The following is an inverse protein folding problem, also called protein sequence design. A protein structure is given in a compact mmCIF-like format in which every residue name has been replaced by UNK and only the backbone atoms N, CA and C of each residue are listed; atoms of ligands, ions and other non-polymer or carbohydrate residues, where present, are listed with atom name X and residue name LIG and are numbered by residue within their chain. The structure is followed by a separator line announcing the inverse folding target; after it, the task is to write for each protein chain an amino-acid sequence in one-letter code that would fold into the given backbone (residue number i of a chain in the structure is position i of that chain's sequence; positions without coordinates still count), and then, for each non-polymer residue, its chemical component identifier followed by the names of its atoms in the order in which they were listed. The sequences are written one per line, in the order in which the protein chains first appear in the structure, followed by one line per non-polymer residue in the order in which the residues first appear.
data_IF_590197478267
#
_entry.id   IF_590197478267
#
_cell.length_a   1.000
_cell.length_b   1.000
_cell.length_c   1.000
_cell.angle_alpha   90.00
_cell.angle_beta   90.00
_cell.angle_gamma   90.00
#
_symmetry.space_group_name_H-M   'P 1'
#
loop_
_entity.id
_entity.type
_entity.pdbx_description
1 polymer ?
#
# COMPACT_ATOMS: atom_id res chain seq x y z
N UNK A 1 -40.91 46.11 9.89
CA UNK A 1 -39.83 44.71 9.37
C UNK A 1 -39.11 44.63 10.72
N UNK A 2 -39.21 43.39 10.85
CA UNK A 2 -38.52 42.30 11.77
C UNK A 2 -36.94 41.81 11.24
N UNK A 3 -36.03 42.08 11.66
CA UNK A 3 -34.89 41.47 11.34
C UNK A 3 -34.24 40.49 12.96
N UNK A 4 -34.29 39.52 12.83
CA UNK A 4 -33.58 38.68 14.16
C UNK A 4 -32.19 38.55 13.49
N UNK A 5 -31.39 39.20 13.63
CA UNK A 5 -30.09 38.71 13.68
C UNK A 5 -29.60 37.26 14.51
N UNK A 6 -29.78 36.54 14.14
CA UNK A 6 -29.07 35.21 14.88
C UNK A 6 -27.36 35.32 15.34
N UNK A 7 -26.97 35.60 16.36
CA UNK A 7 -25.83 35.55 16.91
C UNK A 7 -25.27 34.06 17.33
N UNK A 8 -24.58 33.71 16.01
CA UNK A 8 -23.43 32.49 16.09
C UNK A 8 -22.13 32.37 17.10
N UNK A 9 -22.37 31.70 18.68
CA UNK A 9 -21.34 31.47 18.82
C UNK A 9 -20.33 30.95 18.65
N UNK A 10 -19.28 32.04 17.99
CA UNK A 10 -17.64 31.03 17.78
C UNK A 10 -17.24 30.83 19.00
N UNK A 11 -16.93 29.16 19.55
CA UNK A 11 -16.38 29.17 20.19
C UNK A 11 -15.16 29.03 19.85
N UNK A 12 -14.13 29.72 20.49
CA UNK A 12 -12.76 29.55 19.60
C UNK A 12 -12.04 28.45 20.59
N UNK A 13 -11.38 27.41 20.04
CA UNK A 13 -11.19 25.72 20.18
C UNK A 13 -9.51 26.29 20.40
N UNK A 14 -9.35 26.75 21.82
CA UNK A 14 -7.61 27.00 21.99
C UNK A 14 -6.89 25.91 22.10
N UNK A 15 -6.39 25.12 20.96
CA UNK A 15 -5.45 24.29 20.97
C UNK A 15 -4.20 24.27 21.46
N UNK A 16 -3.93 24.14 22.92
CA UNK A 16 -2.57 24.43 23.69
C UNK A 16 -1.67 23.45 22.88
N UNK A 17 -0.92 23.62 21.96
CA UNK A 17 0.33 23.06 20.93
C UNK A 17 1.21 23.18 22.38
N UNK A 18 1.11 21.59 23.59
CA UNK A 18 2.05 21.15 24.11
C UNK A 18 2.69 20.80 23.19
N UNK A 19 4.18 21.47 22.90
CA UNK A 19 5.25 20.74 21.88
C UNK A 19 5.83 19.84 22.68
N UNK A 20 5.41 18.74 22.39
CA UNK A 20 6.43 16.93 23.01
C UNK A 20 7.28 17.00 22.35
N UNK A 21 8.17 17.59 22.40
CA UNK A 21 9.85 17.25 21.89
C UNK A 21 9.97 15.59 22.79
N UNK A 22 10.09 14.68 21.57
CA UNK A 22 10.06 13.38 22.40
C UNK A 22 11.36 13.26 23.38
N UNK A 23 11.47 13.01 24.61
CA UNK A 23 12.38 12.62 25.19
C UNK A 23 13.10 11.41 25.05
N UNK A 24 14.00 12.02 24.45
CA UNK A 24 15.53 11.25 24.06
C UNK A 24 15.91 10.38 25.11
N UNK A 25 15.56 9.85 25.70
CA UNK A 25 16.23 9.04 26.87
C UNK A 25 15.43 8.03 27.72
N UNK A 26 16.14 6.53 27.04
CA UNK A 26 16.02 5.71 27.11
C UNK A 26 17.04 4.64 26.29
N UNK A 27 17.68 3.73 26.40
CA UNK A 27 18.30 2.83 25.37
C UNK A 27 18.63 2.83 24.49
N UNK A 28 19.73 2.31 24.13
CA UNK A 28 20.57 2.12 22.74
C UNK A 28 19.51 0.54 22.14
N UNK A 29 18.26 0.90 21.82
CA UNK A 29 17.78 -0.53 21.52
C UNK A 29 18.27 -1.56 20.58
N UNK A 30 17.82 -2.65 20.75
CA UNK A 30 18.73 -4.01 19.68
C UNK A 30 17.20 -3.36 18.24
N UNK A 31 16.18 -3.11 18.49
CA UNK A 31 14.91 -2.36 17.81
C UNK A 31 14.76 -1.06 17.67
N UNK A 32 14.33 -0.38 16.47
CA UNK A 32 14.02 1.09 16.88
C UNK A 32 12.32 0.67 15.70
N UNK A 33 11.27 1.56 16.34
CA UNK A 33 10.31 1.74 15.41
C UNK A 33 9.62 3.08 15.35
N UNK A 34 8.89 3.90 14.24
CA UNK A 34 8.54 4.81 14.32
C UNK A 34 7.44 5.06 13.30
N UNK A 35 6.48 5.74 13.26
CA UNK A 35 5.09 5.99 12.55
C UNK A 35 5.69 7.72 11.68
N UNK A 36 5.09 8.03 10.58
CA UNK A 36 5.00 8.72 9.92
C UNK A 36 4.61 10.25 10.42
N UNK A 37 3.27 10.13 10.99
CA UNK A 37 2.63 10.94 11.88
C UNK A 37 2.58 11.00 13.23
N UNK A 38 1.97 11.73 13.94
CA UNK A 38 1.38 11.76 15.41
C UNK A 38 -0.12 11.44 15.73
N UNK A 39 -0.40 11.67 14.54
CA UNK A 39 -2.16 11.14 14.25
C UNK A 39 -2.36 11.12 12.93
N UNK A 40 -3.89 10.54 13.05
CA UNK A 40 -4.33 10.00 12.03
C UNK A 40 -5.94 9.55 12.21
N UNK A 41 -6.65 10.13 10.95
CA UNK A 41 -8.02 10.38 10.46
C UNK A 41 -8.11 8.99 9.84
N UNK A 42 -9.67 8.53 9.83
CA UNK A 42 -9.87 6.85 9.56
C UNK A 42 -9.86 7.00 7.59
N UNK A 43 -9.45 5.97 7.58
CA UNK A 43 -9.01 6.02 5.76
C UNK A 43 -7.44 6.63 5.19
N UNK A 44 -6.97 6.88 6.55
CA UNK A 44 -5.44 7.13 6.10
C UNK A 44 -4.43 6.36 6.82
N UNK A 45 -3.51 5.91 5.72
CA UNK A 45 -2.12 5.16 6.00
C UNK A 45 -1.25 5.51 7.15
N UNK A 46 -1.06 4.88 8.19
CA UNK A 46 -0.05 4.84 9.29
C UNK A 46 1.65 4.31 8.82
N UNK A 47 2.34 4.57 8.12
CA UNK A 47 3.60 3.75 7.83
C UNK A 47 4.12 3.50 8.92
N UNK A 48 4.26 2.52 9.46
CA UNK A 48 5.13 1.95 10.50
C UNK A 48 6.45 2.14 10.07
N UNK A 49 7.62 2.29 10.21
CA UNK A 49 9.21 2.07 10.23
C UNK A 49 10.00 1.76 11.42
N UNK A 50 11.02 0.59 10.84
CA UNK A 50 11.70 0.68 12.42
C UNK A 50 13.43 -0.03 11.36
N UNK A 51 13.99 -0.45 12.59
CA UNK A 51 15.31 -1.09 12.15
C UNK A 51 15.77 -1.71 13.21
N UNK A 52 16.47 -3.04 13.12
CA UNK A 52 17.08 -3.74 13.86
C UNK A 52 18.64 -3.65 14.08
N UNK A 53 19.18 -4.02 15.17
CA UNK A 53 20.40 -3.75 15.05
C UNK A 53 21.11 -4.92 14.74
N UNK A 54 20.86 -6.17 14.87
CA UNK A 54 21.61 -7.30 14.61
C UNK A 54 20.55 -7.89 13.72
N UNK A 55 20.76 -8.47 12.37
CA UNK A 55 20.16 -9.31 11.62
C UNK A 55 19.86 -10.78 12.32
N UNK A 56 19.13 -11.72 12.33
CA UNK A 56 18.87 -12.57 12.15
C UNK A 56 18.29 -13.72 11.11
N UNK A 57 18.73 -14.64 10.32
CA UNK A 57 18.38 -15.08 9.25
C UNK A 57 17.30 -15.69 9.58
N UNK A 58 16.21 -15.78 9.13
CA UNK A 58 14.68 -16.61 8.90
C UNK A 58 13.85 -15.86 10.21
N UNK A 59 14.16 -14.72 11.06
CA UNK A 59 13.73 -14.47 12.08
C UNK A 59 13.06 -13.05 12.06
N UNK A 60 11.62 -12.77 11.70
CA UNK A 60 10.99 -11.58 11.04
C UNK A 60 10.66 -11.01 12.25
N UNK A 61 9.91 -9.50 12.59
CA UNK A 61 9.74 -9.20 13.62
C UNK A 61 8.28 -9.70 13.52
N UNK A 62 7.34 -9.02 14.89
CA UNK A 62 6.15 -9.41 14.89
C UNK A 62 5.71 -7.76 15.33
N UNK A 63 4.62 -6.99 14.47
CA UNK A 63 4.07 -5.79 14.79
C UNK A 63 2.53 -6.20 15.48
N UNK A 64 2.74 -5.38 16.39
CA UNK A 64 1.19 -5.22 16.83
C UNK A 64 0.84 -4.10 17.17
N UNK A 65 -0.78 -3.91 16.57
CA UNK A 65 -1.08 -2.10 16.89
C UNK A 65 -2.49 -2.56 17.75
N UNK A 66 -2.60 -1.36 19.15
CA UNK A 66 -3.35 -1.81 19.93
C UNK A 66 -3.66 -0.97 20.77
N UNK A 67 -5.17 -0.82 21.34
CA UNK A 67 -5.14 0.39 21.88
C UNK A 67 -5.42 -0.35 23.57
N UNK A 68 -5.98 0.16 24.81
CA UNK A 68 -5.94 -0.56 25.97
C UNK A 68 -7.64 -1.52 26.23
N UNK A 69 -8.52 -1.46 25.30
CA UNK A 69 -9.35 -2.44 24.61
C UNK A 69 -9.08 -3.59 23.94
N UNK A 70 -7.75 -3.50 22.66
CA UNK A 70 -8.03 -4.37 21.54
C UNK A 70 -6.89 -4.61 20.80
N UNK A 71 -6.21 -5.44 20.23
CA UNK A 71 -5.31 -5.58 19.60
C UNK A 71 -6.32 -5.36 17.81
N UNK A 72 -5.37 -4.31 17.18
CA UNK A 72 -6.80 -4.11 16.24
C UNK A 72 -5.80 -4.44 14.37
N UNK A 73 -4.50 -4.72 15.02
CA UNK A 73 -3.33 -5.05 13.87
C UNK A 73 -2.64 -6.05 14.27
N UNK A 74 -2.18 -7.11 13.78
CA UNK A 74 -1.09 -7.95 14.04
C UNK A 74 -0.59 -8.43 12.75
N UNK A 75 0.49 -8.60 12.44
CA UNK A 75 1.37 -8.92 11.46
C UNK A 75 2.90 -9.35 11.89
N UNK A 76 3.61 -10.20 10.96
CA UNK A 76 4.97 -10.48 10.85
C UNK A 76 5.80 -10.05 9.69
N UNK A 77 6.86 -9.26 9.58
CA UNK A 77 7.46 -8.58 8.44
C UNK A 77 9.05 -9.37 8.63
N UNK A 78 9.16 -9.60 7.16
CA UNK A 78 10.52 -10.18 6.93
C UNK A 78 11.42 -8.97 7.35
N UNK A 79 12.64 -9.08 7.98
CA UNK A 79 13.34 -7.83 7.82
C UNK A 79 14.78 -7.86 6.71
N UNK A 80 14.76 -6.55 5.42
CA UNK A 80 15.51 -6.41 4.93
C UNK A 80 17.13 -6.67 5.05
N UNK A 81 18.05 -7.44 4.04
CA UNK A 81 18.89 -7.27 3.96
C UNK A 81 19.73 -5.55 4.59
N UNK A 82 19.33 -4.60 4.69
CA UNK A 82 19.50 -3.71 4.98
C UNK A 82 19.53 -3.12 6.86
N UNK A 83 18.34 -4.35 7.47
CA UNK A 83 18.25 -4.27 8.78
C UNK A 83 17.03 -3.50 8.91
N UNK A 84 16.53 -3.02 8.02
CA UNK A 84 14.93 -2.64 8.02
C UNK A 84 13.70 -3.08 7.38
N UNK A 85 12.73 -2.46 8.53
CA UNK A 85 11.16 -3.25 7.98
C UNK A 85 10.76 -1.87 8.12
N UNK A 86 8.99 -2.25 7.30
CA UNK A 86 8.33 -1.72 7.18
C UNK A 86 7.14 -1.97 7.01
N UNK A 87 5.80 -1.29 7.72
CA UNK A 87 4.45 -2.12 7.23
C UNK A 87 3.42 -0.79 7.47
N UNK A 88 2.68 -0.75 6.51
CA UNK A 88 0.97 0.17 6.44
C UNK A 88 -0.07 -0.48 6.98
N UNK A 89 -0.64 0.27 7.96
CA UNK A 89 -1.62 0.18 8.69
C UNK A 89 -2.71 1.53 8.78
N UNK A 90 -3.70 0.81 7.59
CA UNK A 90 -4.85 1.18 7.16
C UNK A 90 -5.51 1.85 8.76
N UNK A 91 -5.37 3.38 9.28
CA UNK A 91 -6.93 3.72 10.62
C UNK A 91 -7.92 3.39 9.75
N UNK A 92 -8.67 2.89 10.61
CA UNK A 92 -10.15 2.83 10.69
C UNK A 92 -10.04 1.10 10.79
N UNK A 93 -11.46 0.45 9.82
CA UNK A 93 -12.00 -0.90 9.93
C UNK A 93 -11.96 -1.85 11.55
N UNK A 94 -10.79 -2.13 12.34
CA UNK A 94 -10.64 -2.79 13.51
C UNK A 94 -10.54 -1.64 14.03
N UNK A 95 -9.63 -0.66 13.67
CA UNK A 95 -9.34 0.43 14.60
C UNK A 95 -10.86 1.68 15.05
N UNK A 96 -11.67 0.90 15.67
CA UNK A 96 -12.69 1.70 15.80
C UNK A 96 -13.17 2.96 16.91
N UNK A 97 -12.24 3.49 17.57
CA UNK A 97 -12.43 3.96 19.08
C UNK A 97 -11.58 5.04 19.27
N UNK A 98 -11.60 6.68 18.55
CA UNK A 98 -10.82 7.31 18.82
C UNK A 98 -9.55 7.51 20.18
N UNK A 99 -8.17 7.80 20.21
CA UNK A 99 -7.63 7.69 20.99
C UNK A 99 -6.44 7.57 20.66
N UNK A 100 -5.85 6.90 21.75
CA UNK A 100 -4.08 6.58 21.67
C UNK A 100 -4.39 5.34 21.17
N UNK A 101 -3.36 4.71 20.29
CA UNK A 101 -3.19 3.64 19.95
C UNK A 101 -1.69 3.47 20.28
N UNK A 102 -1.11 2.04 20.38
CA UNK A 102 0.51 1.65 20.66
C UNK A 102 1.07 0.85 19.49
N UNK A 103 1.74 1.23 18.41
CA UNK A 103 2.56 0.25 17.80
C UNK A 103 4.01 -0.41 18.95
N UNK A 104 3.66 -1.67 18.84
CA UNK A 104 4.30 -2.44 19.76
C UNK A 104 5.46 -3.57 18.42
N UNK A 105 6.81 -3.59 18.16
CA UNK A 105 7.57 -4.61 17.60
C UNK A 105 8.18 -5.12 18.10
N UNK A 106 8.74 -6.43 17.81
CA UNK A 106 9.37 -7.65 18.93
C UNK A 106 10.25 -8.09 17.40
N UNK A 107 11.40 -8.50 17.66
CA UNK A 107 12.36 -9.13 17.11
C UNK A 107 12.79 -10.33 17.61
N UNK A 108 12.04 -11.51 17.67
CA UNK A 108 12.41 -13.00 17.98
C UNK A 108 11.94 -13.02 19.49
N UNK A 109 12.76 -12.55 20.25
CA UNK A 109 13.20 -13.00 21.98
C UNK A 109 12.10 -11.24 22.44
N UNK A 110 11.40 -11.82 23.69
CA UNK A 110 11.05 -10.59 24.17
C UNK A 110 11.69 -9.78 25.00
N UNK A 111 13.38 -9.81 24.94
CA UNK A 111 14.04 -8.69 25.37
C UNK A 111 14.55 -7.69 23.92
N UNK A 112 13.75 -7.84 22.55
CA UNK A 112 14.01 -6.80 21.83
C UNK A 112 12.46 -6.27 21.28
N UNK A 113 12.22 -5.57 22.08
CA UNK A 113 11.10 -4.59 22.34
C UNK A 113 11.07 -3.41 22.17
N UNK A 114 10.38 -2.56 21.08
CA UNK A 114 10.07 -1.17 20.31
C UNK A 114 8.47 -0.79 20.77
N UNK A 115 8.40 0.29 20.92
CA UNK A 115 6.96 0.84 20.71
C UNK A 115 6.87 2.25 20.51
N UNK A 116 5.81 2.68 19.89
CA UNK A 116 5.46 4.05 19.56
C UNK A 116 4.18 4.01 19.35
N UNK A 117 3.75 5.30 20.05
CA UNK A 117 2.32 5.59 19.69
C UNK A 117 1.70 6.38 18.77
N UNK A 118 0.28 6.91 18.60
CA UNK A 118 -0.41 7.90 17.70
C UNK A 118 -1.77 7.65 18.29
N UNK A 119 -2.33 9.00 17.66
CA UNK A 119 -3.43 9.45 18.39
C UNK A 119 -4.38 9.14 16.85
N UNK A 120 -6.02 8.44 17.04
CA UNK A 120 -6.63 8.68 15.87
C UNK A 120 -7.75 9.03 16.13
N UNK A 121 -8.37 9.78 15.39
CA UNK A 121 -9.38 10.18 15.09
C UNK A 121 -10.93 9.82 14.33
N UNK A 122 -12.02 9.68 14.99
CA UNK A 122 -12.86 8.94 14.03
C UNK A 122 -13.78 9.58 12.95
N UNK A 123 -13.55 11.38 13.10
CA UNK A 123 -13.68 12.36 12.09
C UNK A 123 -13.49 11.73 10.99
N UNK A 124 -14.76 11.59 9.42
CA UNK A 124 -14.42 11.13 8.45
C UNK A 124 -13.78 12.40 7.15
N UNK A 125 -12.08 12.59 7.68
CA UNK A 125 -11.65 13.22 6.87
C UNK A 125 -11.50 12.97 5.31
N UNK A 126 -11.89 13.78 4.88
CA UNK A 126 -12.00 14.10 3.14
C UNK A 126 -11.22 14.35 2.89
N UNK A 127 -9.51 13.78 3.48
CA UNK A 127 -8.39 13.63 3.26
C UNK A 127 -8.18 12.55 2.07
N UNK A 128 -8.12 13.19 0.69
CA UNK A 128 -7.12 12.84 -0.12
C UNK A 128 -5.40 12.40 0.43
N UNK A 129 -5.22 11.10 0.41
CA UNK A 129 -4.31 10.55 0.79
C UNK A 129 -4.03 9.44 0.52
N UNK A 130 -3.68 8.97 -0.18
CA UNK A 130 -2.97 8.20 -0.99
C UNK A 130 -2.94 7.03 -0.10
N UNK A 131 -3.09 5.89 -0.08
CA UNK A 131 -3.50 4.53 0.64
C UNK A 131 -2.57 3.49 0.07
N UNK A 132 -0.86 3.29 0.22
CA UNK A 132 -0.40 1.69 0.19
C UNK A 132 -1.10 0.67 1.08
N UNK A 133 -2.06 0.02 0.53
CA UNK A 133 -2.26 -1.15 1.25
C UNK A 133 -1.84 -1.92 0.93
N UNK A 134 -1.12 -2.66 1.71
CA UNK A 134 -0.91 -3.96 1.93
C UNK A 134 -1.93 -4.46 2.79
N UNK A 135 -3.34 -5.17 2.35
CA UNK A 135 -3.92 -6.24 2.88
C UNK A 135 -3.44 -7.54 2.11
N UNK A 136 -2.48 -8.78 2.46
CA UNK A 136 -2.98 -9.90 1.92
C UNK A 136 -4.42 -10.06 1.99
N UNK A 137 -5.13 -9.67 1.26
CA UNK A 137 -6.72 -9.64 1.12
C UNK A 137 -6.65 -10.47 -0.62
N UNK A 138 -7.33 -11.28 -0.68
CA UNK A 138 -7.60 -12.33 -1.84
C UNK A 138 -8.66 -11.41 -2.93
N UNK A 139 -8.33 -11.16 -4.14
CA UNK A 139 -8.45 -10.24 -5.09
C UNK A 139 -10.12 -9.86 -4.68
N UNK A 140 -10.96 -8.69 -4.38
CA UNK A 140 -12.31 -8.60 -3.91
C UNK A 140 -12.78 -8.65 -5.08
N UNK A 141 -13.48 -9.51 -5.77
CA UNK A 141 -14.30 -9.80 -7.07
C UNK A 141 -15.97 -9.35 -6.77
N UNK A 142 -16.47 -8.22 -7.26
CA UNK A 142 -17.75 -7.98 -6.77
C UNK A 142 -18.78 -8.46 -8.79
N UNK A 143 -19.61 -8.02 -8.62
CA UNK A 143 -20.51 -8.24 -9.94
C UNK A 143 -19.79 -8.10 -11.14
N UNK A 144 -19.08 -6.51 -10.88
CA UNK A 144 -18.59 -5.92 -12.32
C UNK A 144 -16.95 -5.90 -11.82
N UNK A 145 -16.53 -5.63 -10.92
CA UNK A 145 -14.93 -5.16 -10.99
C UNK A 145 -14.71 -6.07 -10.51
N UNK A 146 -13.34 -6.33 -10.52
CA UNK A 146 -11.81 -6.95 -9.80
C UNK A 146 -10.71 -5.66 -9.28
N UNK A 147 -10.46 -6.26 -7.95
CA UNK A 147 -9.61 -5.61 -7.65
C UNK A 147 -7.75 -6.45 -7.76
N UNK A 148 -7.14 -5.35 -8.30
CA UNK A 148 -5.89 -5.81 -7.92
C UNK A 148 -4.36 -5.46 -6.85
N UNK A 149 -4.24 -6.74 -6.41
CA UNK A 149 -3.05 -7.07 -5.64
C UNK A 149 -2.03 -4.97 -5.69
N UNK A 150 -1.97 -4.62 -5.01
CA UNK A 150 -1.07 -3.44 -5.38
C UNK A 150 -1.55 -2.38 -6.34
N UNK A 151 -2.49 -2.44 -6.89
CA UNK A 151 -3.11 -1.12 -7.22
C UNK A 151 -4.35 -0.52 -6.73
N UNK A 152 -4.70 0.58 -6.49
CA UNK A 152 -5.82 1.67 -5.89
C UNK A 152 -7.00 1.49 -7.01
N UNK A 153 -6.59 1.04 -8.52
CA UNK A 153 -7.40 1.01 -9.51
C UNK A 153 -7.91 -0.61 -9.60
N UNK A 154 -9.73 -0.33 -10.03
CA UNK A 154 -10.39 -1.29 -10.00
C UNK A 154 -10.22 -2.20 -11.78
N UNK A 155 -10.23 -3.36 -11.84
CA UNK A 155 -10.69 -3.45 -13.26
C UNK A 155 -12.29 -3.75 -14.06
N UNK A 156 -12.70 -3.13 -14.37
CA UNK A 156 -14.03 -3.52 -14.67
C UNK A 156 -14.15 -4.43 -15.64
N UNK A 157 -14.94 -5.58 -15.40
CA UNK A 157 -15.34 -7.17 -16.08
C UNK A 157 -17.02 -7.25 -16.85
N UNK A 158 -16.83 -8.23 -17.73
CA UNK A 158 -18.01 -8.57 -17.82
C UNK A 158 -17.76 -10.18 -18.29
N UNK A 159 -18.32 -11.20 -17.97
CA UNK A 159 -18.08 -12.44 -18.18
C UNK A 159 -19.35 -13.24 -18.77
N UNK A 160 -19.18 -14.06 -19.47
CA UNK A 160 -20.09 -15.30 -20.11
C UNK A 160 -19.81 -16.44 -19.73
N UNK A 161 -20.35 -17.64 -19.42
CA UNK A 161 -19.77 -19.00 -19.80
C UNK A 161 -19.21 -18.99 -18.81
N UNK A 162 -18.75 -18.78 -17.42
CA UNK A 162 -18.38 -18.88 -16.73
C UNK A 162 -17.94 -17.59 -15.67
N UNK A 163 -16.84 -17.84 -14.57
CA UNK A 163 -16.92 -16.68 -13.60
C UNK A 163 -15.54 -16.73 -13.34
N UNK A 164 -15.08 -15.42 -12.60
CA UNK A 164 -13.49 -15.30 -12.05
C UNK A 164 -13.54 -15.52 -10.60
N UNK A 165 -12.48 -16.04 -10.51
CA UNK A 165 -12.25 -16.88 -9.23
C UNK A 165 -10.94 -16.04 -8.39
N UNK A 166 -10.04 -15.17 -9.19
CA UNK A 166 -8.92 -14.87 -8.56
C UNK A 166 -8.41 -14.09 -9.69
N UNK A 167 -7.48 -12.91 -9.59
CA UNK A 167 -6.55 -12.26 -10.48
C UNK A 167 -5.71 -11.42 -9.58
N UNK A 168 -4.51 -11.93 -10.08
CA UNK A 168 -3.04 -11.88 -9.25
C UNK A 168 -1.93 -11.06 -10.49
N UNK A 169 -1.48 -10.30 -10.14
CA UNK A 169 -0.39 -9.63 -11.43
C UNK A 169 0.85 -10.36 -10.43
N UNK A 170 1.11 -10.50 -11.97
CA UNK A 170 2.95 -11.42 -12.20
C UNK A 170 3.90 -10.06 -12.67
N UNK A 171 4.69 -8.98 -11.62
CA UNK A 171 5.61 -8.01 -11.82
C UNK A 171 6.39 -8.44 -12.49
N UNK A 172 7.14 -10.29 -12.00
CA UNK A 172 8.46 -10.60 -12.70
C UNK A 172 8.34 -10.84 -14.12
N UNK A 173 7.21 -11.32 -14.86
CA UNK A 173 6.06 -11.81 -15.88
C UNK A 173 5.79 -10.78 -16.63
N UNK A 174 5.76 -9.46 -16.22
CA UNK A 174 4.55 -8.38 -16.78
C UNK A 174 3.09 -8.49 -17.22
N UNK A 175 2.49 -9.60 -16.39
CA UNK A 175 1.69 -10.06 -16.84
C UNK A 175 0.28 -10.29 -15.88
N UNK A 176 -0.64 -10.16 -16.35
CA UNK A 176 -1.83 -10.25 -15.26
C UNK A 176 -2.30 -11.73 -15.27
N UNK A 177 -2.58 -12.03 -14.77
CA UNK A 177 -3.05 -13.67 -14.03
C UNK A 177 -4.56 -14.09 -13.70
N UNK A 178 -5.71 -14.31 -14.53
CA UNK A 178 -7.31 -14.59 -13.95
C UNK A 178 -7.38 -15.61 -14.53
N UNK A 179 -7.70 -16.49 -13.02
CA UNK A 179 -8.38 -17.53 -12.30
C UNK A 179 -9.72 -17.20 -12.93
N UNK A 180 -10.10 -18.59 -13.82
CA UNK A 180 -11.53 -18.45 -13.78
C UNK A 180 -12.47 -20.07 -13.85
N UNK A 181 -13.58 -19.66 -13.61
CA UNK A 181 -13.88 -21.26 -13.85
C UNK A 181 -15.63 -21.47 -14.76
N UNK A 182 -14.80 -22.01 -16.04
CA UNK A 182 -15.21 -21.68 -17.04
C UNK A 182 -16.19 -23.04 -17.13
N UNK A 183 -17.74 -22.72 -16.88
CA UNK A 183 -18.82 -24.18 -16.86
C UNK A 183 -19.10 -24.11 -18.67
N UNK A 184 -19.31 -23.07 -19.53
CA UNK A 184 -19.59 -23.68 -21.04
C UNK A 184 -18.54 -22.68 -21.44
N UNK A 185 -18.74 -22.57 -23.31
CA UNK A 185 -18.18 -21.64 -24.23
C UNK A 185 -18.81 -20.51 -23.68
N UNK A 186 -17.52 -19.06 -23.80
CA UNK A 186 -18.25 -17.70 -23.33
C UNK A 186 -16.94 -16.61 -23.54
N UNK A 187 -17.23 -15.76 -22.77
CA UNK A 187 -15.78 -14.79 -23.07
C UNK A 187 -15.89 -13.94 -21.89
N UNK A 188 -14.72 -13.45 -21.42
CA UNK A 188 -14.41 -12.14 -20.70
C UNK A 188 -13.95 -11.32 -21.07
N UNK A 189 -14.67 -9.99 -21.00
CA UNK A 189 -14.45 -8.78 -21.55
C UNK A 189 -13.78 -7.69 -20.06
N UNK A 190 -12.41 -7.01 -20.44
CA UNK A 190 -12.04 -6.59 -18.97
C UNK A 190 -11.87 -4.74 -19.70
N UNK A 191 -12.11 -4.10 -18.57
CA UNK A 191 -11.93 -2.84 -18.53
C UNK A 191 -10.36 -2.45 -17.98
N UNK A 192 -9.31 -2.54 -18.37
CA UNK A 192 -7.84 -2.22 -17.86
C UNK A 192 -7.76 -0.80 -17.81
N UNK A 193 -7.32 -0.10 -16.22
CA UNK A 193 -6.82 1.07 -16.41
C UNK A 193 -5.35 0.78 -17.00
N UNK A 194 -4.74 1.91 -17.66
CA UNK A 194 -3.19 1.62 -17.96
C UNK A 194 -2.56 1.63 -16.35
N UNK A 195 -2.74 2.42 -15.78
CA UNK A 195 -1.83 2.48 -14.60
C UNK A 195 -1.68 0.83 -13.94
N UNK A 196 -2.28 0.13 -14.36
CA UNK A 196 -2.57 -1.45 -13.39
C UNK A 196 -1.58 -2.15 -14.66
N UNK A 197 -1.61 -2.23 -16.00
CA UNK A 197 -1.60 -2.80 -17.08
C UNK A 197 -1.36 -2.22 -18.05
N UNK A 198 -0.31 -2.47 -18.58
CA UNK A 198 -0.20 -1.50 -20.41
C UNK A 198 0.73 -2.17 -21.21
N UNK A 199 0.77 -1.96 -22.47
CA UNK A 199 2.19 -2.51 -23.33
C UNK A 199 2.17 -1.09 -24.21
N UNK A 200 3.43 -0.75 -23.82
CA UNK A 200 3.66 0.42 -24.65
C UNK A 200 5.40 0.22 -25.34
N UNK A 201 5.57 0.54 -26.64
CA UNK A 201 6.53 1.14 -27.30
C UNK A 201 7.28 2.48 -26.81
N UNK A 202 8.83 1.95 -27.23
CA UNK A 202 9.94 3.05 -27.21
C UNK A 202 9.49 4.56 -27.56
N UNK A 203 8.34 4.63 -28.63
CA UNK A 203 8.44 6.09 -28.58
C UNK A 203 6.90 6.61 -28.33
N UNK A 204 6.36 5.78 -27.02
CA UNK A 204 5.36 6.28 -26.89
C UNK A 204 3.82 5.87 -27.42
N UNK A 205 3.88 5.23 -28.07
CA UNK A 205 2.75 4.53 -28.91
C UNK A 205 2.28 3.08 -27.98
N UNK A 206 1.06 2.76 -28.08
CA UNK A 206 0.58 1.25 -27.86
C UNK A 206 1.38 0.39 -28.69
N UNK A 207 1.70 -0.64 -27.57
CA UNK A 207 2.32 -1.92 -28.06
C UNK A 207 1.13 -3.15 -27.93
N UNK A 208 0.92 -4.60 -28.52
CA UNK A 208 -0.12 -5.10 -28.77
C UNK A 208 0.41 -5.95 -27.10
N UNK A 209 -1.01 -6.56 -26.56
CA UNK A 209 -1.06 -7.46 -25.49
C UNK A 209 -0.79 -8.99 -26.01
N UNK A 210 0.08 -9.71 -25.21
CA UNK A 210 -0.12 -11.17 -25.74
C UNK A 210 -1.11 -11.78 -24.80
N UNK A 211 -2.14 -12.71 -24.86
CA UNK A 211 -3.44 -13.17 -24.53
C UNK A 211 -2.81 -15.15 -24.10
N UNK A 212 -2.66 -15.19 -23.46
CA UNK A 212 -2.56 -17.10 -23.12
C UNK A 212 -3.63 -17.43 -22.36
N UNK A 213 -4.70 -18.68 -22.92
CA UNK A 213 -5.33 -19.58 -22.18
C UNK A 213 -4.74 -20.58 -22.02
N UNK A 214 -4.61 -21.03 -20.55
CA UNK A 214 -3.73 -22.75 -20.34
C UNK A 214 -2.75 -22.43 -20.93
N UNK A 215 -1.53 -21.68 -20.92
CA UNK A 215 -0.45 -21.51 -21.91
C UNK A 215 -0.63 -21.50 -23.02
N UNK A 216 -1.23 -21.29 -23.69
CA UNK A 216 -1.55 -21.28 -25.72
C UNK A 216 -2.25 -19.89 -25.94
N UNK A 217 -1.26 -19.15 -27.29
CA UNK A 217 -1.59 -17.87 -27.36
C UNK A 217 -3.33 -17.87 -27.76
N UNK A 218 -3.65 -17.00 -28.01
CA UNK A 218 -5.08 -16.57 -28.52
C UNK A 218 -5.21 -15.21 -29.14
N UNK A 219 -6.02 -15.11 -30.06
CA UNK A 219 -6.78 -13.73 -30.48
C UNK A 219 -7.58 -13.37 -29.47
N UNK A 220 -7.67 -11.50 -29.38
CA UNK A 220 -8.61 -10.97 -28.87
C UNK A 220 -8.65 -9.95 -29.73
N UNK A 221 -9.75 -8.77 -28.80
CA UNK A 221 -10.67 -8.06 -29.68
C UNK A 221 -10.37 -6.64 -28.68
N UNK A 222 -9.19 -5.61 -28.89
CA UNK A 222 -8.94 -4.62 -28.17
C UNK A 222 -9.41 -2.95 -28.34
N UNK A 223 -9.93 -2.29 -27.73
CA UNK A 223 -9.91 -0.81 -27.51
C UNK A 223 -9.61 -0.32 -26.87
N UNK A 224 -8.44 0.94 -27.80
CA UNK A 224 -7.37 1.48 -26.75
C UNK A 224 -8.19 2.98 -26.28
N UNK A 225 -7.87 3.20 -25.02
CA UNK A 225 -8.05 4.88 -24.66
C UNK A 225 -6.81 6.01 -24.15
N UNK A 226 -7.01 6.82 -23.87
CA UNK A 226 -5.98 7.28 -22.58
C UNK A 226 -6.04 6.82 -21.51
N UNK A 227 -7.03 6.51 -21.11
CA UNK A 227 -7.09 6.06 -19.68
C UNK A 227 -6.92 4.41 -19.13
N UNK A 228 -7.17 3.55 -20.44
CA UNK A 228 -7.72 2.47 -20.04
C UNK A 228 -7.55 1.76 -21.59
N UNK A 229 -7.16 0.35 -21.39
CA UNK A 229 -7.65 -0.97 -22.73
C UNK A 229 -8.43 -1.80 -22.43
N UNK A 230 -9.58 -1.53 -23.10
CA UNK A 230 -10.38 -2.77 -23.03
C UNK A 230 -10.46 -3.99 -23.82
N UNK A 231 -10.22 -5.37 -23.63
CA UNK A 231 -10.06 -6.65 -24.19
C UNK A 231 -10.95 -7.00 -24.11
N UNK A 232 -11.34 -8.16 -25.07
CA UNK A 232 -12.52 -8.91 -25.39
C UNK A 232 -11.72 -10.24 -25.65
N UNK A 233 -11.73 -11.43 -24.76
CA UNK A 233 -11.39 -12.67 -25.09
C UNK A 233 -12.40 -13.66 -25.03
N UNK A 234 -12.14 -14.69 -26.01
CA UNK A 234 -13.04 -15.69 -26.25
C UNK A 234 -12.64 -17.13 -25.56
N UNK A 235 -13.21 -18.09 -24.89
CA UNK A 235 -12.79 -19.00 -23.92
C UNK A 235 -13.91 -20.34 -23.81
N UNK A 236 -12.74 -21.92 -24.07
CA UNK A 236 -13.65 -22.51 -24.29
C UNK A 236 -14.23 -23.08 -22.74
N UNK A 237 -15.31 -23.78 -22.72
CA UNK A 237 -15.83 -24.69 -21.58
C UNK A 237 -14.53 -25.30 -20.97
N UNK A 238 -14.25 -25.11 -19.45
CA UNK A 238 -13.09 -26.33 -19.10
C UNK A 238 -11.96 -25.02 -18.61
N UNK A 239 -12.01 -23.76 -19.10
CA UNK A 239 -10.69 -23.02 -19.34
C UNK A 239 -10.45 -22.33 -17.80
N UNK A 240 -9.26 -22.39 -17.57
CA UNK A 240 -8.72 -22.05 -15.84
C UNK A 240 -8.20 -21.16 -16.00
N UNK A 241 -7.54 -20.74 -16.54
CA UNK A 241 -6.48 -19.47 -16.69
C UNK A 241 -6.88 -18.26 -17.39
N UNK A 242 -6.41 -17.26 -17.59
CA UNK A 242 -5.99 -16.77 -18.88
C UNK A 242 -5.23 -15.41 -18.44
N UNK A 243 -3.91 -15.45 -19.15
CA UNK A 243 -2.77 -14.93 -19.12
C UNK A 243 -2.50 -13.61 -19.88
N UNK A 244 -2.81 -12.55 -19.75
CA UNK A 244 -2.74 -10.68 -20.60
C UNK A 244 -1.26 -10.35 -20.38
N UNK A 245 -0.48 -10.58 -21.31
CA UNK A 245 1.16 -10.18 -21.37
C UNK A 245 1.09 -8.51 -21.83
N UNK A 246 1.90 -7.29 -21.12
CA UNK A 246 2.21 -6.67 -21.23
C UNK A 246 3.47 -6.02 -21.46
N UNK A 247 4.10 -4.47 -21.24
CA UNK A 247 5.49 -4.33 -20.88
C UNK A 247 5.60 -4.14 -19.39
N UNK A 248 4.74 -3.68 -18.71
CA UNK A 248 4.51 -3.61 -17.53
C UNK A 248 3.50 -4.16 -16.48
N UNK A 249 3.12 -4.78 -15.63
CA UNK A 249 1.95 -4.90 -14.56
C UNK A 249 2.33 -4.34 -13.66
N UNK A 250 1.62 -3.19 -12.94
CA UNK A 250 1.86 -2.48 -11.46
C UNK A 250 2.78 -2.06 -11.60
N UNK A 251 2.66 -0.73 -11.61
CA UNK A 251 4.84 -0.40 -11.78
C UNK A 251 5.26 -0.33 -10.25
N UNK A 252 6.67 -1.14 -10.24
CA UNK A 252 7.26 -1.21 -9.06
C UNK A 252 7.55 0.06 -8.21
N UNK A 253 6.17 0.76 -7.29
CA UNK A 253 6.75 1.77 -6.36
C UNK A 253 6.90 2.93 -7.14
N UNK A 254 6.53 3.20 -8.49
CA UNK A 254 7.13 4.31 -8.81
C UNK A 254 7.43 5.65 -8.18
N UNK A 255 5.66 5.95 -7.17
CA UNK A 255 5.98 7.01 -6.47
C UNK A 255 6.63 6.71 -4.84
N UNK A 256 6.36 5.62 -4.45
CA UNK A 256 6.50 5.30 -3.30
C UNK A 256 8.08 5.24 -3.00
N UNK A 257 8.94 4.03 -4.35
CA UNK A 257 10.57 4.17 -4.00
C UNK A 257 10.93 5.26 -4.59
N UNK A 258 10.17 6.42 -4.89
CA UNK A 258 10.68 8.14 -5.48
C UNK A 258 10.23 8.63 -4.12
N UNK A 259 9.62 8.11 -3.24
CA UNK A 259 9.47 8.81 -1.89
C UNK A 259 10.46 8.58 -1.15
N UNK A 260 10.64 7.30 -0.92
CA UNK A 260 11.44 6.81 -0.12
C UNK A 260 13.05 7.41 -0.43
N UNK A 261 13.16 7.31 -1.77
CA UNK A 261 14.59 7.73 -2.63
C UNK A 261 14.45 9.30 -2.29
N UNK A 262 14.18 9.95 -2.39
CA UNK A 262 13.83 11.33 -2.26
C UNK A 262 14.19 11.84 -0.38
N UNK A 263 13.63 10.92 0.08
CA UNK A 263 13.64 11.02 1.75
C UNK A 263 14.79 10.32 2.16
N UNK A 264 15.37 9.67 1.99
CA UNK A 264 16.68 9.15 2.57
C UNK A 264 17.69 10.13 1.53
N UNK A 265 18.02 10.66 0.37
CA UNK A 265 18.66 11.78 -0.15
C UNK A 265 18.80 12.70 0.63
N UNK A 266 17.30 13.64 0.82
CA UNK A 266 17.39 14.99 2.06
C UNK A 266 17.99 14.54 3.23
N UNK A 267 18.29 13.48 3.97
CA UNK A 267 18.32 12.69 4.94
C UNK A 267 19.73 13.02 5.05
N UNK A 268 20.16 12.12 3.76
CA UNK A 268 22.08 12.09 3.80
C UNK A 268 22.32 13.51 3.62
N UNK A 269 22.15 15.19 2.90
CA UNK A 269 22.31 15.92 2.77
C UNK A 269 22.04 16.19 4.39
N UNK A 270 20.71 16.76 4.65
CA UNK A 270 20.99 17.34 6.36
C UNK A 270 21.56 16.43 7.59
N UNK A 271 22.11 15.26 7.43
CA UNK A 271 23.24 14.37 8.17
C UNK A 271 24.52 15.26 7.74
N UNK A 272 25.02 15.32 6.57
CA UNK A 272 26.32 15.53 5.88
C UNK A 272 26.60 17.37 6.23
N UNK A 273 25.25 18.31 6.00
CA UNK A 273 25.32 19.65 5.97
C UNK A 273 25.62 19.86 7.76
N UNK A 274 25.36 18.91 8.51
CA UNK A 274 25.49 19.43 10.14
C UNK A 274 26.40 18.72 10.64
N UNK A 275 26.86 17.38 9.66
CA UNK A 275 28.75 17.19 10.06
C UNK A 275 29.33 17.95 9.44
N UNK A 276 29.48 19.17 10.08
CA UNK A 276 31.06 19.88 9.54
C UNK A 276 32.00 18.74 10.19
N UNK A 277 32.33 17.55 9.65
CA UNK A 277 33.76 16.91 10.38
C UNK A 277 34.86 18.24 10.24
N UNK A 278 34.97 18.25 12.02
CA UNK A 278 36.13 19.11 12.40
C UNK A 278 36.99 17.72 12.48
N UNK A 279 38.10 17.70 11.74
CA UNK A 279 39.34 17.03 11.74
C UNK A 279 40.25 17.88 11.90
N UNK A 280 40.56 17.54 13.45
CA UNK A 280 41.17 18.24 14.23
C UNK A 280 42.53 17.41 14.06
N UNK A 281 43.38 18.18 13.28
CA UNK A 281 44.99 17.58 13.06
C UNK A 281 45.87 17.40 14.16
N UNK A 282 46.21 15.82 14.75
CA UNK A 282 46.98 15.70 15.75
C UNK A 282 48.26 15.76 15.42
N UNK A 283 49.58 17.12 15.70
CA UNK A 283 50.42 17.09 15.81
C UNK A 283 51.42 16.20 17.02
#
# INVERSE_FOLDING_TARGET
MKAHLLAFTISAMLIVSIGMTPAFGQAQGSIVVTTDKSSYSEGEIILVTGEVRDLFSGTPVSLIVKNDNAIVFLDQITVGADKKFSAEVTAGGTMKTSGTYTVEVTHGTKNRIATTSFEFDESTGTGTGTTPTTPVEASVITDTTVSVQGSNDLIGYEITGGKIVGLIPDVDASSLIISIDATSDGSLTLTIPRSVLDATNDEDGDDDFFVLIDGEEVSFNEITSSTDRKITIAFPAGAETIEIIGTYVIPEFGTIAAMILAVAIISIIAVSAKSRLSIIPRY
#
